data_IF_042756406704
#
_entry.id   IF_042756406704
#
_cell.length_a   1.000
_cell.length_b   1.000
_cell.length_c   1.000
_cell.angle_alpha   90.00
_cell.angle_beta   90.00
_cell.angle_gamma   90.00
#
_symmetry.space_group_name_H-M   'P 1'
#
loop_
_entity.id
_entity.type
_entity.pdbx_description
1 polymer ?
#
# COMPACT_ATOMS: atom_id res chain seq x y z
N UNK A 1 -3.94 -13.75 9.38
CA UNK A 1 -3.63 -14.99 10.38
C UNK A 1 -4.48 -15.77 10.16
N UNK A 2 -5.39 -15.79 10.06
CA UNK A 2 -6.83 -16.87 9.91
C UNK A 2 -6.13 -17.46 8.48
N UNK A 3 -6.93 -18.93 8.50
CA UNK A 3 -6.73 -19.77 7.66
C UNK A 3 -7.99 -20.68 7.73
N UNK A 4 -8.77 -21.36 6.67
CA UNK A 4 -9.42 -22.37 6.76
C UNK A 4 -9.06 -23.70 7.02
N UNK A 5 -8.06 -23.78 5.83
CA UNK A 5 -7.21 -25.08 6.16
C UNK A 5 -6.42 -25.39 7.10
N UNK A 6 -5.97 -24.18 8.12
CA UNK A 6 -5.57 -24.36 9.40
C UNK A 6 -5.98 -24.63 10.34
N UNK A 7 -7.75 -24.58 10.72
CA UNK A 7 -8.78 -24.64 11.26
C UNK A 7 -8.68 -23.06 12.02
N UNK A 8 -8.22 -22.36 11.58
CA UNK A 8 -8.52 -20.46 11.85
C UNK A 8 -7.01 -19.89 11.90
N UNK A 9 -7.33 -19.62 13.45
CA UNK A 9 -6.10 -18.76 13.91
C UNK A 9 -5.31 -19.67 14.44
N UNK A 10 -3.82 -19.04 14.59
CA UNK A 10 -2.68 -20.16 14.99
C UNK A 10 -2.93 -20.17 16.42
N UNK A 11 -2.74 -21.98 16.90
CA UNK A 11 -3.35 -21.97 17.94
C UNK A 11 -2.71 -21.53 19.58
N UNK A 12 -3.40 -21.59 20.32
CA UNK A 12 -2.80 -20.96 21.91
C UNK A 12 -1.82 -21.26 21.97
N UNK A 13 -1.34 -22.22 21.68
CA UNK A 13 0.34 -22.49 22.15
C UNK A 13 1.56 -21.58 21.22
N UNK A 14 0.73 -21.10 19.88
CA UNK A 14 1.76 -20.63 19.40
C UNK A 14 2.05 -19.26 20.42
N UNK A 15 0.96 -18.55 20.84
CA UNK A 15 0.75 -16.91 20.98
C UNK A 15 1.68 -17.02 22.95
N UNK A 16 1.40 -18.74 23.75
CA UNK A 16 1.99 -18.89 24.48
C UNK A 16 3.80 -18.73 24.36
N UNK A 17 4.09 -19.26 23.39
CA UNK A 17 5.15 -19.60 23.10
C UNK A 17 5.77 -17.76 22.96
N UNK A 18 4.96 -16.76 22.54
CA UNK A 18 5.53 -15.79 22.40
C UNK A 18 5.91 -15.13 24.40
N UNK A 19 4.77 -15.00 24.41
CA UNK A 19 4.93 -14.51 25.85
C UNK A 19 3.24 -15.26 26.61
N UNK A 20 3.72 -15.71 28.08
CA UNK A 20 2.53 -16.07 28.74
C UNK A 20 1.66 -15.55 29.35
N UNK A 21 1.29 -14.11 29.18
CA UNK A 21 0.32 -13.13 29.56
C UNK A 21 -0.93 -13.50 28.41
N UNK A 22 -0.06 -14.12 26.99
CA UNK A 22 -1.37 -14.10 26.28
C UNK A 22 -1.84 -15.57 25.67
N UNK A 23 -1.85 -16.39 26.91
CA UNK A 23 -2.88 -17.39 27.14
C UNK A 23 -4.21 -17.28 26.91
N UNK A 24 -4.87 -18.25 26.66
CA UNK A 24 -6.29 -18.22 26.33
C UNK A 24 -7.15 -16.85 25.43
N UNK A 25 -5.61 -15.96 24.44
CA UNK A 25 -6.06 -14.94 24.00
C UNK A 25 -6.94 -15.34 22.39
N UNK A 26 -6.70 -16.53 21.90
CA UNK A 26 -7.53 -17.24 20.84
C UNK A 26 -8.89 -17.69 21.15
N UNK A 27 -9.18 -17.90 22.36
CA UNK A 27 -10.54 -18.48 22.79
C UNK A 27 -11.28 -17.39 23.13
N UNK A 28 -10.74 -16.28 22.98
CA UNK A 28 -11.79 -14.47 23.00
C UNK A 28 -11.56 -14.34 21.85
N UNK A 29 -11.25 -14.32 20.00
CA UNK A 29 -11.26 -14.43 19.18
C UNK A 29 -11.58 -14.63 18.62
N UNK A 30 -12.87 -14.06 17.36
CA UNK A 30 -13.60 -14.32 16.49
C UNK A 30 -12.75 -16.15 15.69
N UNK A 31 -13.84 -16.82 15.52
CA UNK A 31 -13.53 -18.41 15.28
C UNK A 31 -14.12 -18.04 13.48
N UNK A 32 -14.99 -17.08 12.31
CA UNK A 32 -15.59 -17.72 11.89
C UNK A 32 -15.27 -16.10 10.99
N UNK A 33 -14.42 -16.15 9.67
CA UNK A 33 -14.56 -14.55 9.02
C UNK A 33 -15.49 -14.40 8.03
N UNK A 34 -15.82 -13.58 8.03
CA UNK A 34 -16.74 -13.30 6.51
C UNK A 34 -16.47 -12.21 5.21
N UNK A 35 -16.70 -12.31 4.22
CA UNK A 35 -16.49 -11.41 2.88
C UNK A 35 -17.55 -10.31 3.01
N UNK A 36 -17.21 -9.32 2.23
CA UNK A 36 -17.99 -8.10 2.35
C UNK A 36 -18.96 -8.14 1.71
N UNK A 37 -19.54 -9.03 0.77
CA UNK A 37 -20.59 -9.19 0.30
C UNK A 37 -21.90 -9.64 1.30
N UNK A 38 -21.62 -10.78 2.21
CA UNK A 38 -22.19 -10.30 3.17
C UNK A 38 -22.67 -9.60 4.47
N UNK A 39 -23.71 -8.86 4.90
CA UNK A 39 -24.63 -8.29 5.46
C UNK A 39 -24.08 -8.45 6.90
N UNK A 40 -23.15 -7.55 7.81
CA UNK A 40 -22.90 -7.63 8.85
C UNK A 40 -24.43 -7.58 9.68
N UNK A 41 -25.01 -6.65 9.19
CA UNK A 41 -26.67 -6.22 9.77
C UNK A 41 -27.46 -5.29 9.20
N UNK A 42 -27.91 -4.91 10.14
CA UNK A 42 -28.76 -3.14 9.67
C UNK A 42 -28.22 -2.28 10.64
N UNK A 43 -28.33 -1.09 10.65
CA UNK A 43 -27.98 0.21 11.22
C UNK A 43 -29.12 -0.16 12.38
N UNK A 44 -28.56 0.06 13.67
CA UNK A 44 -29.74 0.18 14.42
C UNK A 44 -30.31 1.90 14.92
N UNK A 45 -31.27 1.83 15.36
CA UNK A 45 -31.77 2.86 15.66
C UNK A 45 -31.06 4.15 16.19
N UNK A 46 -30.07 4.21 16.79
CA UNK A 46 -28.91 4.97 17.71
C UNK A 46 -28.59 5.41 16.20
N UNK A 47 -27.96 4.47 15.65
CA UNK A 47 -26.94 5.21 14.27
C UNK A 47 -28.01 5.48 13.46
N UNK A 48 -28.89 4.96 12.95
CA UNK A 48 -30.22 5.63 12.25
C UNK A 48 -30.66 6.98 12.55
N UNK A 49 -30.95 7.26 13.55
CA UNK A 49 -31.35 8.63 14.27
C UNK A 49 -30.27 9.49 14.20
N UNK A 50 -29.10 9.09 14.47
CA UNK A 50 -27.50 10.03 14.55
C UNK A 50 -27.43 10.10 12.99
N UNK A 51 -27.36 9.75 11.91
CA UNK A 51 -27.16 9.30 10.43
C UNK A 51 -28.03 10.34 9.88
N UNK A 52 -29.31 10.19 10.31
CA UNK A 52 -30.39 10.59 9.47
C UNK A 52 -31.07 9.95 8.22
N UNK A 53 -30.44 8.23 8.73
CA UNK A 53 -30.85 7.22 7.85
C UNK A 53 -31.98 6.06 8.19
N UNK A 54 -32.31 4.76 7.62
CA UNK A 54 -32.95 4.28 7.90
C UNK A 54 -32.09 3.20 8.50
N UNK A 55 -33.40 2.32 9.46
CA UNK A 55 -32.78 0.93 10.00
C UNK A 55 -32.91 -0.07 8.66
N UNK A 56 -33.04 0.36 7.57
CA UNK A 56 -33.42 -0.27 6.68
C UNK A 56 -32.41 -0.67 5.80
N UNK A 57 -31.16 0.34 6.24
CA UNK A 57 -29.76 0.43 5.50
C UNK A 57 -28.80 -0.88 5.99
N UNK A 58 -28.37 -1.60 4.77
CA UNK A 58 -27.40 -2.60 4.88
C UNK A 58 -26.34 -2.41 5.59
N UNK A 59 -25.43 -3.08 6.53
CA UNK A 59 -24.14 -2.36 6.82
C UNK A 59 -23.26 -3.99 6.08
N UNK A 60 -22.42 -3.34 5.40
CA UNK A 60 -21.54 -4.83 4.74
C UNK A 60 -20.16 -4.94 6.30
N UNK A 61 -19.58 -6.49 6.21
CA UNK A 61 -18.75 -6.60 6.57
C UNK A 61 -17.52 -5.62 5.43
N UNK A 62 -16.45 -5.18 6.92
CA UNK A 62 -15.47 -3.97 6.60
C UNK A 62 -14.57 -4.78 5.45
N UNK A 63 -13.52 -4.31 4.57
CA UNK A 63 -12.30 -4.96 4.25
C UNK A 63 -11.53 -3.35 4.07
N UNK A 64 -9.93 -3.96 3.63
CA UNK A 64 -9.22 -2.91 3.34
C UNK A 64 -9.17 -1.81 1.97
N UNK A 65 -8.84 -0.66 2.35
CA UNK A 65 -8.86 0.22 1.01
C UNK A 65 -8.08 0.14 0.01
N UNK A 66 -7.05 -0.57 -0.35
CA UNK A 66 -6.23 -1.36 -1.02
C UNK A 66 -7.16 -2.30 -1.87
N UNK A 67 -7.84 -3.06 -1.32
CA UNK A 67 -8.61 -3.86 -2.08
C UNK A 67 -10.28 -3.32 -2.36
N UNK A 68 -10.76 -2.67 -1.86
CA UNK A 68 -11.86 -2.17 -2.12
C UNK A 68 -11.48 -0.99 -3.46
N UNK A 69 -10.21 -0.15 -3.17
CA UNK A 69 -9.82 0.26 -4.51
C UNK A 69 -9.52 -0.92 -5.28
N UNK A 70 -9.33 -1.99 -5.65
CA UNK A 70 -9.33 -3.17 -6.57
C UNK A 70 -10.37 -3.04 -6.90
N UNK A 71 -11.63 -3.30 -6.16
CA UNK A 71 -12.58 -3.82 -6.68
C UNK A 71 -13.09 -2.72 -7.41
N UNK A 72 -13.33 -0.99 -6.70
CA UNK A 72 -13.56 -0.19 -7.42
C UNK A 72 -12.71 0.26 -8.61
N UNK A 73 -12.09 -0.11 -9.17
CA UNK A 73 -11.04 -0.39 -10.30
C UNK A 73 -11.51 -1.61 -11.08
N UNK A 74 -12.69 -2.51 -10.83
CA UNK A 74 -12.88 -3.38 -11.38
C UNK A 74 -12.23 -4.68 -11.67
N UNK A 75 -11.48 -5.11 -10.79
CA UNK A 75 -10.38 -5.84 -11.38
C UNK A 75 -10.91 -7.27 -11.83
N UNK A 76 -10.02 -7.49 -12.76
CA UNK A 76 -10.13 -8.75 -13.28
C UNK A 76 -9.62 -9.98 -12.80
N UNK A 77 -10.03 -11.53 -12.48
CA UNK A 77 -8.43 -12.04 -12.71
C UNK A 77 -7.26 -12.55 -13.39
N UNK A 78 -6.08 -12.63 -12.25
CA UNK A 78 -4.98 -12.23 -13.20
C UNK A 78 -4.51 -10.85 -13.13
N UNK A 79 -5.31 -9.82 -13.42
CA UNK A 79 -5.15 -8.57 -13.42
C UNK A 79 -4.43 -8.00 -12.05
N UNK A 80 -3.12 -7.03 -12.58
CA UNK A 80 -2.36 -6.37 -10.86
C UNK A 80 -3.30 -5.10 -10.97
N UNK A 81 -3.84 -4.96 -9.94
CA UNK A 81 -4.39 -3.26 -9.71
C UNK A 81 -3.18 -2.96 -8.73
N UNK A 82 -2.23 -1.50 -9.22
CA UNK A 82 -1.49 -0.29 -8.56
C UNK A 82 -2.18 -0.24 -7.70
N UNK A 83 -2.34 0.25 -6.18
CA UNK A 83 -1.99 1.13 -5.60
C UNK A 83 -1.06 2.60 -5.61
N UNK A 84 -0.73 3.45 -5.93
CA UNK A 84 0.36 4.16 -6.25
C UNK A 84 0.16 5.39 -5.13
N UNK A 85 1.09 5.95 -4.32
CA UNK A 85 1.61 6.75 -3.43
C UNK A 85 2.79 7.09 -3.15
N UNK A 86 3.00 7.45 -1.83
CA UNK A 86 4.31 7.41 -1.62
C UNK A 86 4.92 5.73 -1.37
N UNK A 87 4.46 4.95 -1.18
CA UNK A 87 4.11 3.37 -1.27
C UNK A 87 3.87 2.96 -2.45
N UNK A 88 3.80 1.61 -2.79
CA UNK A 88 2.64 0.92 -3.55
C UNK A 88 2.08 -0.57 -2.79
N UNK A 89 0.93 0.10 -3.38
CA UNK A 89 -0.06 -1.74 -2.76
C UNK A 89 -0.83 -2.54 -4.07
N UNK A 90 0.21 -3.45 -4.19
CA UNK A 90 -0.30 -4.48 -5.40
C UNK A 90 -1.38 -5.76 -4.96
N UNK A 91 -2.22 -5.42 -6.13
CA UNK A 91 -3.05 -6.09 -5.85
C UNK A 91 -3.94 -7.16 -6.41
N UNK A 92 -3.78 -8.53 -6.67
CA UNK A 92 -4.28 -9.88 -7.80
C UNK A 92 -4.86 -10.45 -7.06
N UNK A 93 -6.07 -10.82 -7.80
CA UNK A 93 -7.18 -12.14 -7.65
C UNK A 93 -6.69 -12.84 -8.66
N UNK A 94 -6.92 -14.28 -8.27
CA UNK A 94 -7.10 -15.68 -8.82
C UNK A 94 -8.10 -16.43 -8.97
N UNK A 95 -8.48 -17.01 -9.69
CA UNK A 95 -9.73 -18.03 -9.38
C UNK A 95 -9.08 -18.85 -8.52
N UNK A 96 -9.82 -19.74 -7.82
CA UNK A 96 -9.40 -21.03 -7.10
C UNK A 96 -9.81 -22.40 -7.60
N UNK A 97 -10.85 -22.42 -8.68
CA UNK A 97 -10.97 -23.51 -9.53
C UNK A 97 -10.67 -25.18 -9.06
N UNK A 98 -11.28 -25.55 -8.21
CA UNK A 98 -10.93 -26.66 -7.00
C UNK A 98 -9.44 -26.66 -7.18
N UNK A 99 -8.16 -25.84 -7.41
CA UNK A 99 -7.52 -26.54 -7.27
C UNK A 99 -6.29 -26.13 -6.11
N UNK A 100 -5.23 -26.45 -5.62
CA UNK A 100 -4.56 -26.41 -4.40
C UNK A 100 -4.10 -24.77 -4.87
N UNK A 101 -4.12 -24.27 -3.49
CA UNK A 101 -3.43 -22.87 -3.30
C UNK A 101 -1.95 -22.76 -3.59
N UNK A 102 -1.63 -21.69 -4.66
CA UNK A 102 -0.78 -21.96 -4.80
C UNK A 102 0.19 -20.54 -4.40
N UNK A 103 0.75 -20.45 -3.41
CA UNK A 103 1.87 -19.60 -2.44
C UNK A 103 2.76 -19.10 -3.34
N UNK A 104 2.75 -17.85 -3.68
CA UNK A 104 3.89 -17.11 -3.92
C UNK A 104 4.86 -16.18 -3.16
N UNK A 105 6.03 -16.80 -3.31
CA UNK A 105 6.72 -16.25 -2.46
C UNK A 105 7.62 -14.82 -2.42
N UNK A 106 7.41 -14.61 -0.99
CA UNK A 106 7.72 -13.22 -1.00
C UNK A 106 6.58 -11.64 -1.22
N UNK A 107 5.31 -12.31 -1.21
CA UNK A 107 4.42 -11.07 -1.31
C UNK A 107 4.27 -11.08 0.06
N UNK A 108 3.17 -9.83 1.01
CA UNK A 108 2.72 -9.64 2.07
C UNK A 108 1.81 -10.95 2.54
N UNK A 109 0.45 -11.12 1.41
CA UNK A 109 -0.10 -12.04 2.27
C UNK A 109 -1.22 -12.64 0.60
N UNK A 110 -1.78 -13.62 1.36
CA UNK A 110 -2.60 -13.86 -0.13
C UNK A 110 -3.89 -15.00 1.43
N UNK A 111 -5.15 -14.25 0.46
CA UNK A 111 -6.33 -14.72 1.40
C UNK A 111 -7.57 -15.52 0.86
N UNK A 112 -8.15 -16.68 0.95
CA UNK A 112 -9.61 -16.81 0.21
C UNK A 112 -10.74 -15.60 0.43
N UNK A 113 -11.37 -15.01 -0.55
CA UNK A 113 -11.91 -14.15 -0.37
C UNK A 113 -11.60 -12.77 0.07
N UNK A 114 -10.63 -12.28 0.29
CA UNK A 114 -10.07 -10.74 0.96
C UNK A 114 -10.30 -9.88 -0.32
N UNK A 115 -9.95 -10.14 -1.35
CA UNK A 115 -10.66 -8.96 -2.77
C UNK A 115 -11.66 -9.68 -2.69
N UNK A 116 -11.99 -10.46 -3.89
CA UNK A 116 -13.25 -10.71 -4.70
C UNK A 116 -13.46 -12.24 -3.74
N UNK A 117 -15.09 -12.45 -3.41
CA UNK A 117 -15.42 -13.54 -2.58
C UNK A 117 -15.24 -14.89 -3.91
N UNK A 118 -14.96 -15.72 -3.35
CA UNK A 118 -14.50 -16.94 -3.75
C UNK A 118 -12.89 -17.24 -4.71
N UNK A 119 -12.50 -16.07 -4.83
CA UNK A 119 -11.00 -16.01 -5.63
C UNK A 119 -10.02 -15.65 -4.69
N UNK A 120 -9.19 -16.30 -4.34
CA UNK A 120 -7.37 -16.12 -4.03
C UNK A 120 -7.07 -14.41 -3.93
N UNK A 121 -7.26 -13.50 -3.47
CA UNK A 121 -6.47 -12.05 -3.02
C UNK A 121 -5.04 -11.84 -2.56
N UNK A 122 -4.17 -11.74 -3.56
CA UNK A 122 -2.85 -11.54 -3.69
C UNK A 122 -2.77 -10.11 -3.38
N UNK A 123 -1.67 -9.93 -1.95
CA UNK A 123 -0.89 -8.46 -1.62
C UNK A 123 0.64 -8.31 -1.66
N UNK A 124 1.13 -7.87 -2.63
CA UNK A 124 2.37 -7.51 -2.97
C UNK A 124 2.30 -5.77 -2.29
N UNK A 125 3.64 -5.42 -1.82
CA UNK A 125 4.26 -4.02 -2.22
C UNK A 125 5.49 -3.54 -2.63
N UNK A 126 5.59 -2.50 -2.84
CA UNK A 126 7.21 -1.89 -2.79
C UNK A 126 7.02 -0.82 -1.97
N UNK A 127 8.13 -0.46 -1.00
CA UNK A 127 8.44 0.11 0.01
C UNK A 127 8.59 1.28 -0.07
N UNK A 128 9.25 2.23 -1.39
CA UNK A 128 8.85 3.41 -1.81
C UNK A 128 8.86 3.38 -3.26
N UNK A 129 7.75 4.37 -3.33
CA UNK A 129 7.83 4.95 -4.83
C UNK A 129 7.87 6.13 -5.07
N UNK A 130 6.43 7.22 -4.77
CA UNK A 130 6.17 8.29 -4.42
C UNK A 130 7.60 8.84 -3.63
N UNK A 131 7.76 8.41 -2.46
CA UNK A 131 8.80 9.15 -1.74
C UNK A 131 10.66 8.85 -2.28
N UNK A 132 10.77 7.95 -3.23
CA UNK A 132 11.82 8.00 -3.84
C UNK A 132 12.07 9.60 -5.20
N UNK A 133 10.72 9.83 -5.49
CA UNK A 133 10.51 10.98 -6.17
C UNK A 133 10.56 12.21 -5.36
N UNK A 134 9.84 12.01 -4.31
CA UNK A 134 10.04 12.96 -3.29
C UNK A 134 11.26 13.28 -2.77
N UNK A 135 12.54 12.54 -2.42
CA UNK A 135 13.65 12.31 -1.76
C UNK A 135 14.18 13.43 -3.04
N UNK A 136 13.89 13.04 -4.13
CA UNK A 136 15.41 12.99 -4.77
C UNK A 136 14.76 14.79 -5.38
N UNK A 137 13.27 15.07 -5.77
CA UNK A 137 12.93 16.34 -5.50
C UNK A 137 13.68 17.39 -4.63
N UNK A 138 13.28 16.82 -3.30
CA UNK A 138 13.92 17.49 -1.81
C UNK A 138 15.42 17.65 -2.25
N UNK A 139 16.13 16.75 -2.41
CA UNK A 139 17.25 17.13 -3.25
C UNK A 139 18.02 18.09 -3.70
N UNK A 140 16.81 18.17 -5.20
CA UNK A 140 17.57 19.35 -5.94
C UNK A 140 16.95 20.64 -5.49
N UNK A 141 15.89 20.69 -4.99
CA UNK A 141 15.01 21.90 -4.22
C UNK A 141 16.20 22.34 -3.66
N UNK A 142 16.86 21.69 -2.16
CA UNK A 142 17.72 22.16 -1.55
C UNK A 142 18.78 23.63 -2.28
N UNK A 143 19.21 22.96 -3.07
CA UNK A 143 20.20 24.33 -3.94
C UNK A 143 19.22 25.46 -4.17
N UNK A 144 17.76 25.64 -4.59
CA UNK A 144 17.34 26.49 -4.47
C UNK A 144 16.95 27.52 -2.92
N UNK A 145 16.83 26.83 -2.07
CA UNK A 145 16.66 27.54 -0.64
C UNK A 145 18.54 27.86 -0.30
N UNK A 146 19.16 27.53 -0.74
CA UNK A 146 20.82 28.07 -0.80
C UNK A 146 21.08 29.21 -1.15
N UNK A 147 20.90 29.00 -2.72
CA UNK A 147 21.52 29.98 -3.87
C UNK A 147 19.87 31.06 -4.00
N UNK A 148 19.28 30.73 -4.09
CA UNK A 148 17.74 31.86 -4.19
C UNK A 148 17.48 31.99 -2.93
N UNK A 149 17.63 31.82 -1.82
CA UNK A 149 16.72 31.95 -0.48
C UNK A 149 17.98 32.99 0.49
N UNK A 150 19.35 32.37 -0.10
CA UNK A 150 20.55 33.76 0.74
C UNK A 150 20.47 34.91 -0.20
N UNK A 151 19.86 34.66 -1.35
CA UNK A 151 19.89 36.00 -2.09
C UNK A 151 19.65 37.83 -1.28
N UNK A 152 20.53 38.23 -2.19
CA UNK A 152 20.74 40.04 -1.52
C UNK A 152 19.63 41.06 -2.08
N UNK A 153 19.04 40.20 -3.67
CA UNK A 153 19.05 41.17 -4.61
C UNK A 153 17.55 40.73 -4.61
N UNK A 154 16.48 40.15 -3.62
CA UNK A 154 15.46 39.81 -3.39
C UNK A 154 14.43 39.87 -2.45
N UNK A 155 13.48 40.16 -1.90
CA UNK A 155 13.03 40.30 -0.75
C UNK A 155 13.08 39.18 -0.35
N UNK A 156 12.22 39.01 1.02
CA UNK A 156 12.21 37.54 1.26
C UNK A 156 10.86 36.77 1.04
N UNK A 157 9.37 37.16 0.85
CA UNK A 157 8.53 37.09 0.04
C UNK A 157 8.66 36.53 -1.68
N UNK A 158 8.89 36.83 -1.75
CA UNK A 158 10.12 37.29 -3.39
C UNK A 158 10.60 35.13 -3.41
N UNK A 159 11.47 35.79 -2.56
CA UNK A 159 12.29 34.05 -2.39
C UNK A 159 11.21 33.06 -1.97
N UNK A 160 10.20 32.80 -1.30
CA UNK A 160 9.90 32.04 -1.08
C UNK A 160 8.49 32.10 -2.11
N UNK A 161 8.07 32.74 -3.00
CA UNK A 161 7.27 32.76 -3.90
C UNK A 161 8.14 31.45 -4.71
N UNK A 162 9.11 32.11 -5.17
CA UNK A 162 10.10 31.34 -6.48
C UNK A 162 10.91 30.17 -6.10
N UNK A 163 11.01 29.75 -4.76
CA UNK A 163 11.64 28.41 -4.63
C UNK A 163 10.21 27.89 -4.30
N UNK A 164 8.96 28.21 -4.11
CA UNK A 164 8.13 27.26 -4.03
C UNK A 164 7.36 26.46 -5.60
N UNK A 165 7.34 27.72 -6.62
CA UNK A 165 7.24 27.44 -7.57
C UNK A 165 8.34 26.67 -8.71
N UNK A 166 9.85 27.06 -8.39
CA UNK A 166 10.12 26.55 -8.56
C UNK A 166 10.48 24.87 -8.24
N UNK A 167 10.14 24.56 -7.07
CA UNK A 167 10.41 23.62 -6.43
C UNK A 167 8.97 22.37 -7.14
N UNK A 168 7.95 23.22 -7.23
CA UNK A 168 6.78 22.30 -7.97
C UNK A 168 6.70 22.03 -9.52
N UNK A 169 7.90 22.32 -10.06
CA UNK A 169 8.14 22.91 -11.14
C UNK A 169 9.63 21.37 -11.68
N UNK A 170 10.15 20.97 -10.59
CA UNK A 170 10.97 20.21 -10.72
C UNK A 170 10.25 19.13 -11.32
N UNK A 171 9.62 18.09 -10.97
CA UNK A 171 9.27 16.89 -11.33
C UNK A 171 8.88 17.02 -12.40
N UNK A 172 7.97 17.32 -13.03
CA UNK A 172 7.40 18.11 -14.35
C UNK A 172 8.10 18.04 -15.08
N UNK A 173 9.38 19.13 -15.43
CA UNK A 173 10.68 19.58 -16.13
C UNK A 173 11.25 17.86 -16.22
N UNK A 174 11.77 17.42 -14.91
CA UNK A 174 12.01 15.96 -15.50
C UNK A 174 11.74 15.03 -15.95
N UNK A 175 10.31 14.65 -15.96
CA UNK A 175 9.76 14.28 -16.48
C UNK A 175 9.91 14.15 -17.92
N UNK A 176 9.48 15.65 -18.71
CA UNK A 176 9.66 15.75 -20.13
C UNK A 176 10.96 15.66 -20.34
N UNK A 177 11.57 15.95 -19.71
CA UNK A 177 14.00 15.13 -19.99
C UNK A 177 13.83 13.98 -20.35
N UNK A 178 12.90 13.64 -18.95
CA UNK A 178 13.60 11.87 -19.19
C UNK A 178 12.65 11.31 -20.22
N UNK A 179 11.83 11.48 -20.51
CA UNK A 179 10.67 11.32 -21.91
C UNK A 179 11.69 11.10 -23.27
N UNK A 180 13.05 12.22 -23.39
CA UNK A 180 13.33 12.17 -24.36
C UNK A 180 15.11 11.31 -24.50
N UNK A 181 14.87 10.10 -23.34
CA UNK A 181 16.03 9.79 -23.12
C UNK A 181 15.90 8.07 -23.55
N UNK A 182 16.01 7.81 -24.06
CA UNK A 182 15.94 6.23 -24.75
C UNK A 182 15.87 5.14 -23.77
N UNK A 183 15.57 4.44 -23.14
CA UNK A 183 15.09 3.24 -22.29
C UNK A 183 16.93 2.48 -22.98
N UNK A 184 17.82 2.53 -21.43
CA UNK A 184 18.89 1.80 -21.57
C UNK A 184 19.81 2.53 -22.09
N UNK A 185 20.40 3.57 -22.58
CA UNK A 185 21.01 4.82 -22.85
C UNK A 185 22.02 5.04 -21.73
N UNK A 186 21.19 5.29 -20.68
CA UNK A 186 21.97 6.10 -19.39
C UNK A 186 23.50 5.40 -19.15
N UNK A 187 23.10 4.49 -19.02
CA UNK A 187 24.24 3.61 -18.13
C UNK A 187 24.05 3.39 -17.21
N UNK A 188 23.08 4.05 -16.79
CA UNK A 188 22.63 4.41 -14.86
C UNK A 188 21.97 3.20 -14.28
N UNK A 189 22.06 2.61 -13.27
CA UNK A 189 21.16 1.90 -12.56
C UNK A 189 20.91 2.30 -11.10
N UNK A 190 19.37 2.31 -10.96
CA UNK A 190 19.11 2.70 -9.40
C UNK A 190 18.17 1.07 -8.62
N UNK A 191 19.19 0.78 -7.73
CA UNK A 191 18.10 0.20 -6.70
C UNK A 191 17.00 1.42 -6.06
N UNK A 192 16.56 0.79 -5.98
CA UNK A 192 14.94 1.50 -5.67
C UNK A 192 14.67 1.77 -3.69
N UNK A 193 15.47 1.02 -2.65
CA UNK A 193 15.30 0.39 -1.68
C UNK A 193 15.68 1.73 -0.28
N UNK A 194 15.75 2.64 -0.75
CA UNK A 194 15.75 3.76 0.01
C UNK A 194 15.20 3.55 1.32
N UNK A 195 14.07 2.68 1.33
CA UNK A 195 13.28 2.47 2.45
C UNK A 195 13.28 1.17 2.81
N UNK A 196 14.27 0.48 2.44
CA UNK A 196 14.17 -1.23 2.51
C UNK A 196 13.42 -1.74 1.34
N UNK A 197 12.88 -3.12 1.51
CA UNK A 197 12.11 -3.71 0.74
C UNK A 197 11.33 -4.95 1.14
N UNK A 198 10.17 -4.09 0.60
CA UNK A 198 9.15 -5.25 1.27
C UNK A 198 8.74 -6.68 0.29
N UNK A 199 8.69 -6.51 -1.22
CA UNK A 199 8.39 -7.65 -2.04
C UNK A 199 9.53 -7.58 -3.08
N UNK A 200 10.18 -8.82 -4.08
CA UNK A 200 9.56 -10.09 -2.87
C UNK A 200 11.12 -10.04 -1.79
N UNK A 201 10.88 -10.69 -0.93
CA UNK A 201 11.60 -11.05 0.14
C UNK A 201 11.81 -9.49 1.14
N UNK A 202 10.94 -9.40 2.11
CA UNK A 202 11.15 -8.20 2.71
C UNK A 202 12.38 -8.29 3.82
N UNK A 203 12.57 -7.13 3.69
CA UNK A 203 14.09 -6.92 4.12
C UNK A 203 14.71 -5.85 4.74
N UNK A 204 14.03 -5.02 5.53
CA UNK A 204 14.23 -2.88 6.20
C UNK A 204 15.46 -3.18 6.20
N UNK A 205 16.48 -3.31 6.22
CA UNK A 205 17.81 -3.25 6.88
C UNK A 205 18.46 -2.75 4.73
N UNK A 206 18.16 -3.30 3.69
CA UNK A 206 18.36 -3.22 2.30
C UNK A 206 18.73 -1.09 2.05
N UNK A 207 19.36 -1.03 1.41
CA UNK A 207 19.40 0.87 0.62
C UNK A 207 19.20 0.64 -0.52
N UNK A 208 19.33 1.76 -0.42
CA UNK A 208 18.82 2.10 -2.27
C UNK A 208 20.38 2.46 -2.78
N UNK A 209 20.44 2.59 -4.30
CA UNK A 209 22.06 2.74 -4.59
C UNK A 209 21.73 3.58 -6.00
N UNK A 210 22.83 4.25 -6.65
CA UNK A 210 22.23 4.44 -7.72
C UNK A 210 23.96 4.65 -8.27
N UNK A 211 24.44 3.92 -9.89
CA UNK A 211 25.43 2.92 -10.23
C UNK A 211 25.96 3.37 -11.84
N UNK A 212 26.78 3.61 -12.00
CA UNK A 212 26.83 3.24 -13.77
C UNK A 212 28.44 4.06 -14.23
#
# INVERSE_FOLDING_TARGET
MWHSDFGGLPPNGFFIALDPLLDGLVERMYQETYTSDIPAGHLSDEWAQKLGLSTEVVVSVGAFDAHMGAVGGQIEPYYLSKVMGTSTCDILVAPMDGGEERLVSGICGQADGSVIPGMLGLEAGQSAFGDVYAWFKNLLAWTLDEVVGKSLLLDDNLKQQLIEEAAARIIPELTTAAEQIPPGTTGIVALDWLNGRRTPDANQALKGAIFG
#
